data_IF_312140723419
#
_entry.id   IF_312140723419
#
_cell.length_a   1.000
_cell.length_b   1.000
_cell.length_c   1.000
_cell.angle_alpha   90.00
_cell.angle_beta   90.00
_cell.angle_gamma   90.00
#
_symmetry.space_group_name_H-M   'P 1'
#
loop_
_entity.id
_entity.type
_entity.pdbx_description
1 polymer ?
#
# COMPACT_ATOMS: atom_id res chain seq x y z
N UNK A 1 -1.97 10.92 -0.78
CA UNK A 1 -0.14 10.24 -1.31
C UNK A 1 -0.39 8.83 -0.99
N UNK A 2 -1.15 8.88 0.34
CA UNK A 2 -0.82 7.37 0.66
C UNK A 2 -2.43 6.41 0.08
N UNK A 3 -1.32 5.21 -0.30
CA UNK A 3 -2.00 4.22 -1.68
C UNK A 3 -3.41 3.60 -0.69
N UNK A 4 -3.49 3.38 0.75
CA UNK A 4 -4.60 2.74 1.37
C UNK A 4 -5.87 3.48 1.68
N UNK A 5 -5.53 5.15 1.63
CA UNK A 5 -6.28 6.37 1.44
C UNK A 5 -7.09 6.02 0.40
N UNK A 6 -5.97 6.44 -0.94
CA UNK A 6 -6.72 6.10 -2.24
C UNK A 6 -7.56 5.24 -2.33
N UNK A 7 -7.28 3.88 -2.09
CA UNK A 7 -8.49 2.79 -2.86
C UNK A 7 -9.20 2.68 -1.19
N UNK A 8 -9.42 3.09 -0.20
CA UNK A 8 -10.28 3.37 0.79
C UNK A 8 -11.65 4.16 -0.09
N UNK A 9 -11.14 5.11 -0.46
CA UNK A 9 -11.67 6.57 -0.59
C UNK A 9 -12.31 6.45 -2.51
N UNK A 10 -11.88 5.60 -3.06
CA UNK A 10 -11.79 5.49 -4.69
C UNK A 10 -11.81 4.05 -5.04
N UNK A 11 -11.21 2.71 -4.58
CA UNK A 11 -11.09 1.58 -4.77
C UNK A 11 -9.65 1.63 -5.69
N UNK A 12 -9.48 2.78 -6.48
CA UNK A 12 -8.00 2.64 -7.00
C UNK A 12 -6.78 1.82 -6.40
N UNK A 13 -6.85 0.82 -6.76
CA UNK A 13 -5.59 -0.61 -6.55
C UNK A 13 -4.56 -0.54 -7.59
N UNK A 14 -3.33 0.11 -6.92
CA UNK A 14 -2.41 0.45 -7.61
C UNK A 14 -0.88 -0.06 -6.81
N UNK A 15 0.43 -0.15 -7.57
CA UNK A 15 1.72 -0.42 -7.30
C UNK A 15 2.31 1.13 -7.35
N UNK A 16 1.71 1.85 -8.24
CA UNK A 16 2.24 3.39 -8.78
C UNK A 16 2.53 4.34 -7.64
N UNK A 17 2.18 3.45 -6.31
CA UNK A 17 2.42 4.57 -4.74
C UNK A 17 3.91 5.00 -4.93
N UNK A 18 4.58 3.81 -5.21
CA UNK A 18 6.26 4.32 -5.30
C UNK A 18 6.97 5.21 -6.20
N UNK A 19 6.24 6.00 -6.90
CA UNK A 19 6.30 7.07 -7.59
C UNK A 19 5.41 7.83 -7.31
N UNK A 20 5.74 9.49 -7.68
CA UNK A 20 4.60 10.60 -7.21
C UNK A 20 3.16 10.44 -7.22
N UNK A 21 2.25 10.24 -7.20
CA UNK A 21 1.06 10.19 -7.18
C UNK A 21 0.40 10.91 -6.35
N UNK A 22 -0.87 10.89 -6.17
CA UNK A 22 -1.94 12.30 -5.14
C UNK A 22 -3.60 12.25 -6.06
N UNK A 23 -4.18 12.00 -5.24
CA UNK A 23 -5.16 11.58 -5.35
C UNK A 23 -5.38 12.91 -4.22
N UNK A 24 -6.51 14.16 -5.16
CA UNK A 24 -6.83 15.52 -4.59
C UNK A 24 -8.60 15.07 -4.58
N UNK A 25 -9.12 15.39 -3.14
CA UNK A 25 -10.15 15.76 -2.72
C UNK A 25 -10.47 17.19 -2.34
N UNK A 26 -11.73 17.30 -2.56
CA UNK A 26 -12.28 18.82 -2.54
C UNK A 26 -13.44 18.61 -1.69
N UNK A 27 -13.68 19.82 -0.94
CA UNK A 27 -14.96 20.43 0.37
C UNK A 27 -16.37 19.96 -1.03
N UNK A 28 -16.42 20.18 -1.71
CA UNK A 28 -17.57 19.48 -2.87
C UNK A 28 -17.76 18.37 -3.14
N UNK A 29 -16.43 17.41 -2.92
CA UNK A 29 -16.83 16.28 -3.45
C UNK A 29 -16.10 16.14 -4.86
N UNK A 30 -15.45 16.70 -5.22
CA UNK A 30 -14.10 16.63 -6.49
C UNK A 30 -13.43 15.80 -6.11
N UNK A 31 -12.79 14.67 -7.00
CA UNK A 31 -11.79 13.91 -6.98
C UNK A 31 -11.12 13.99 -8.41
N UNK A 32 -9.92 13.79 -8.33
CA UNK A 32 -8.72 13.89 -8.66
C UNK A 32 -7.53 13.46 -8.78
N UNK A 33 -7.70 12.31 -9.74
CA UNK A 33 -5.99 11.63 -9.48
C UNK A 33 -4.88 11.84 -10.30
N UNK A 34 -4.01 12.43 -10.09
CA UNK A 34 -2.79 13.07 -10.68
C UNK A 34 -1.69 12.16 -10.83
N UNK A 35 -1.55 11.04 -11.69
CA UNK A 35 -0.22 9.99 -11.70
C UNK A 35 0.49 9.81 -12.67
N UNK A 36 0.85 8.69 -13.28
CA UNK A 36 1.84 8.46 -14.41
C UNK A 36 0.75 7.94 -15.34
N UNK A 37 1.63 7.53 -16.45
CA UNK A 37 0.71 7.44 -18.05
C UNK A 37 0.51 5.40 -17.92
N UNK A 38 1.68 4.96 -17.44
CA UNK A 38 1.64 3.71 -17.05
C UNK A 38 0.67 3.30 -15.86
N UNK A 39 0.33 3.78 -15.18
CA UNK A 39 -1.08 3.64 -13.94
C UNK A 39 -2.48 3.76 -14.62
N UNK A 40 -2.66 4.84 -15.44
CA UNK A 40 -3.81 4.76 -15.89
C UNK A 40 -4.44 4.15 -16.22
N UNK A 41 -4.79 2.88 -16.75
CA UNK A 41 -5.13 1.96 -17.26
C UNK A 41 -6.07 1.00 -15.34
N UNK A 42 -5.16 1.09 -14.85
CA UNK A 42 -4.63 1.10 -13.40
C UNK A 42 -6.11 1.51 -12.93
N UNK A 43 -5.98 2.39 -12.80
CA UNK A 43 -7.35 3.81 -12.49
C UNK A 43 -8.54 3.42 -13.14
N UNK A 44 -8.44 3.61 -13.94
CA UNK A 44 -10.03 3.40 -15.04
C UNK A 44 -10.73 2.16 -14.86
N UNK A 45 -10.40 1.08 -14.29
CA UNK A 45 -10.38 -0.36 -14.59
C UNK A 45 -10.21 -0.56 -12.94
N UNK A 46 -9.57 -0.91 -11.51
CA UNK A 46 -10.11 -0.23 -10.19
C UNK A 46 -10.54 0.71 -9.52
N UNK A 47 -11.00 1.94 -10.13
CA UNK A 47 -11.70 2.74 -9.57
C UNK A 47 -13.22 3.08 -9.89
N UNK A 48 -13.59 4.30 -9.18
CA UNK A 48 -14.69 4.95 -9.68
C UNK A 48 -14.42 6.83 -9.75
N UNK A 49 -13.15 6.69 -10.04
CA UNK A 49 -11.83 7.89 -10.23
C UNK A 49 -12.26 8.46 -12.07
N UNK A 50 -13.02 9.87 -12.18
CA UNK A 50 -13.36 10.12 -13.32
C UNK A 50 -12.59 11.40 -14.03
N UNK A 51 -12.17 11.98 -13.25
CA UNK A 51 -10.47 12.94 -13.40
C UNK A 51 -9.68 12.15 -13.30
N UNK A 52 -8.50 12.07 -14.03
CA UNK A 52 -7.37 11.27 -14.23
C UNK A 52 -6.69 12.15 -15.10
N UNK A 53 -5.42 12.68 -14.33
CA UNK A 53 -4.96 13.45 -14.51
C UNK A 53 -3.24 12.96 -15.22
N UNK A 54 -2.30 13.32 -16.06
CA UNK A 54 -1.29 12.36 -16.32
C UNK A 54 -0.13 12.96 -16.08
N UNK A 55 1.04 13.07 -15.23
CA UNK A 55 2.52 13.66 -15.08
C UNK A 55 3.06 12.84 -15.95
N UNK A 56 4.05 13.38 -16.96
CA UNK A 56 4.83 12.66 -17.51
C UNK A 56 6.42 12.67 -17.43
N UNK A 57 7.23 11.17 -16.88
CA UNK A 57 8.23 10.91 -15.89
C UNK A 57 9.46 10.82 -17.33
N UNK A 58 9.64 12.40 -17.50
CA UNK A 58 10.84 12.65 -18.36
C UNK A 58 12.11 13.26 -17.49
N UNK A 59 13.05 13.97 -18.36
CA UNK A 59 14.56 13.99 -17.42
C UNK A 59 13.77 15.85 -16.70
N UNK A 60 14.13 16.22 -16.19
CA UNK A 60 13.52 17.25 -15.09
C UNK A 60 12.27 17.51 -14.97
N UNK A 61 11.76 16.67 -14.95
CA UNK A 61 9.78 16.67 -14.64
C UNK A 61 9.79 17.03 -13.07
N UNK A 62 8.99 17.71 -12.68
CA UNK A 62 8.54 18.34 -11.52
C UNK A 62 6.95 17.77 -11.69
N UNK A 63 6.43 16.57 -11.09
CA UNK A 63 4.75 16.67 -11.01
C UNK A 63 4.39 17.58 -10.25
N UNK A 64 5.04 18.03 -9.16
CA UNK A 64 4.35 19.30 -8.18
C UNK A 64 3.59 20.06 -9.13
N UNK A 65 4.69 20.32 -10.57
CA UNK A 65 4.10 21.89 -11.36
C UNK A 65 2.75 21.37 -12.16
N UNK A 66 2.47 20.29 -12.32
CA UNK A 66 1.12 19.10 -12.81
C UNK A 66 0.00 19.74 -11.87
N UNK A 67 0.68 19.04 -10.40
CA UNK A 67 0.30 19.20 -9.11
C UNK A 67 -1.16 20.75 -9.00
N UNK A 68 0.12 21.49 -8.88
CA UNK A 68 -0.08 23.36 -8.92
C UNK A 68 -1.36 23.54 -10.18
N UNK A 69 -1.18 22.88 -11.68
CA UNK A 69 -1.94 23.06 -12.22
C UNK A 69 -3.40 23.09 -12.00
N UNK A 70 -3.57 21.48 -11.60
CA UNK A 70 -4.89 21.32 -10.62
C UNK A 70 -5.57 21.97 -9.73
N UNK A 71 -4.72 22.72 -8.56
CA UNK A 71 -5.04 23.52 -7.37
C UNK A 71 -5.15 25.06 -8.05
N UNK A 72 -4.79 25.08 -9.06
CA UNK A 72 -5.45 26.46 -9.97
C UNK A 72 -6.86 26.44 -10.56
N UNK A 73 -6.87 25.36 -11.09
CA UNK A 73 -8.29 24.93 -11.92
C UNK A 73 -9.51 24.87 -10.58
N UNK A 74 -8.99 24.35 -9.30
CA UNK A 74 -9.82 24.12 -8.17
C UNK A 74 -9.93 25.25 -7.65
N UNK A 75 -9.63 26.64 -7.65
CA UNK A 75 -9.71 27.60 -6.94
C UNK A 75 -9.00 27.79 -5.84
N UNK A 76 -7.62 26.91 -5.20
CA UNK A 76 -7.00 26.80 -3.85
C UNK A 76 -6.00 27.44 -3.59
N UNK A 77 -6.00 28.55 -4.19
CA UNK A 77 -4.81 29.19 -4.08
C UNK A 77 -5.49 30.20 -2.91
N UNK A 78 -4.45 30.48 -1.65
CA UNK A 78 -4.60 30.99 -0.15
C UNK A 78 -5.22 30.17 0.65
N UNK A 79 -5.72 29.28 0.26
CA UNK A 79 -6.26 28.30 0.99
C UNK A 79 -6.06 27.17 1.84
N UNK A 80 -6.36 26.80 2.75
CA UNK A 80 -5.62 25.44 3.79
C UNK A 80 -5.84 24.32 3.33
N UNK A 81 -4.65 23.40 2.53
CA UNK A 81 -4.55 22.30 2.21
C UNK A 81 -3.83 21.36 3.00
N UNK A 82 -4.28 20.12 3.45
CA UNK A 82 -3.97 18.95 4.36
C UNK A 82 -3.34 17.95 3.27
N UNK A 83 -2.13 17.20 3.70
CA UNK A 83 -1.61 16.19 2.73
C UNK A 83 -0.71 15.24 3.74
N UNK A 84 -1.43 13.85 3.02
CA UNK A 84 -0.66 13.02 3.77
C UNK A 84 1.51 12.72 3.47
N UNK A 85 1.48 13.18 4.50
CA UNK A 85 3.22 13.12 4.54
C UNK A 85 3.70 11.67 4.81
N UNK A 86 3.19 11.07 5.67
CA UNK A 86 3.45 9.83 5.76
C UNK A 86 2.96 8.91 4.67
N UNK A 87 3.89 8.54 3.36
CA UNK A 87 3.40 7.48 2.88
C UNK A 87 4.72 7.35 2.45
N UNK A 88 4.92 6.10 1.38
CA UNK A 88 5.58 5.06 0.39
C UNK A 88 5.80 6.38 -0.59
N UNK A 89 5.15 6.71 -1.33
CA UNK A 89 5.07 7.56 -2.73
C UNK A 89 5.63 8.99 -1.82
N UNK A 90 6.21 9.48 -0.76
CA UNK A 90 6.39 10.95 0.04
C UNK A 90 7.71 10.83 0.16
N UNK A 91 8.62 10.39 -1.22
CA UNK A 91 9.97 10.51 -0.40
C UNK A 91 10.69 12.16 -0.07
N UNK A 92 11.78 11.81 0.87
CA UNK A 92 12.26 13.09 1.08
C UNK A 92 12.20 14.37 -0.11
N UNK A 93 12.47 13.70 -1.26
CA UNK A 93 12.95 14.52 -2.35
C UNK A 93 11.61 15.10 -2.59
N UNK A 94 10.11 14.59 -2.91
CA UNK A 94 8.97 14.75 -3.16
C UNK A 94 8.84 15.86 -2.33
N UNK A 95 8.45 14.97 -0.90
CA UNK A 95 8.33 16.27 0.30
C UNK A 95 9.06 17.64 0.01
N UNK A 96 10.26 17.69 -0.37
CA UNK A 96 10.85 19.09 -0.77
C UNK A 96 10.07 20.13 -1.42
N UNK A 97 9.93 18.99 -2.95
CA UNK A 97 9.53 19.64 -4.17
C UNK A 97 8.45 20.16 -3.97
N UNK A 98 7.09 19.60 -3.00
CA UNK A 98 5.80 19.82 -2.98
C UNK A 98 5.71 20.74 -2.04
N UNK A 99 6.82 20.87 -1.17
CA UNK A 99 6.87 22.35 -0.08
C UNK A 99 6.67 23.54 -0.62
N UNK A 100 8.24 23.28 -1.40
CA UNK A 100 8.60 24.37 -2.52
C UNK A 100 7.76 25.03 -3.36
N UNK A 101 6.76 24.15 -4.03
CA UNK A 101 5.96 24.35 -4.87
C UNK A 101 4.88 25.17 -4.61
N UNK A 102 4.55 25.38 -3.41
CA UNK A 102 3.33 25.56 -2.57
C UNK A 102 3.78 26.27 -1.63
N UNK A 103 4.74 27.00 -1.35
CA UNK A 103 5.53 27.88 -0.87
C UNK A 103 4.86 29.23 -1.61
N UNK A 104 4.70 30.28 -0.74
CA UNK A 104 3.50 31.68 -1.21
C UNK A 104 2.10 31.28 -1.91
N UNK A 105 1.65 29.70 -2.03
CA UNK A 105 0.81 29.52 -2.59
C UNK A 105 -0.63 29.39 -2.01
N UNK A 106 0.02 28.42 -0.95
CA UNK A 106 -1.46 28.01 0.02
C UNK A 106 -0.84 27.48 1.56
N UNK A 107 -1.85 27.57 3.10
CA UNK A 107 -1.23 27.12 3.97
C UNK A 107 -1.49 25.58 3.49
N UNK A 108 -0.74 24.92 4.12
CA UNK A 108 0.20 23.52 3.92
C UNK A 108 0.13 23.01 5.32
N UNK A 109 -0.66 21.69 6.02
CA UNK A 109 -0.86 20.99 6.86
C UNK A 109 -0.39 19.90 7.02
N UNK A 110 -0.55 19.02 7.89
CA UNK A 110 0.18 17.48 8.16
C UNK A 110 -1.09 16.77 8.54
N UNK A 111 -1.58 16.31 7.36
CA UNK A 111 -2.73 15.43 7.65
C UNK A 111 -2.85 14.08 7.45
N UNK A 112 -1.72 14.10 7.16
CA UNK A 112 -1.39 11.85 7.66
C UNK A 112 -2.49 11.36 8.06
N UNK A 113 -2.82 11.68 9.33
CA UNK A 113 -3.54 10.61 10.16
C UNK A 113 -5.27 11.00 10.02
N UNK A 114 -5.31 11.62 9.09
CA UNK A 114 -7.03 11.98 8.43
C UNK A 114 -7.81 11.19 7.93
N UNK A 115 -7.56 10.30 7.05
CA UNK A 115 -8.19 9.16 6.76
C UNK A 115 -7.60 7.69 7.52
N UNK A 116 -6.54 7.86 8.29
CA UNK A 116 -6.58 6.64 9.16
C UNK A 116 -7.50 6.66 10.28
N UNK A 117 -7.89 7.85 10.63
CA UNK A 117 -8.98 7.55 11.79
C UNK A 117 -10.18 7.30 10.86
N UNK A 118 -10.59 7.61 9.77
CA UNK A 118 -12.04 7.20 9.53
C UNK A 118 -12.11 5.99 9.20
N UNK A 119 -11.05 5.34 9.07
CA UNK A 119 -10.63 4.12 8.60
C UNK A 119 -10.60 2.78 10.18
N UNK A 120 -10.37 3.38 11.10
CA UNK A 120 -9.83 2.68 12.39
C UNK A 120 -11.25 2.28 13.15
N UNK A 121 -12.70 2.90 12.80
CA UNK A 121 -14.35 1.91 13.15
C UNK A 121 -14.44 1.00 11.36
N UNK A 122 -14.55 0.39 11.55
CA UNK A 122 -14.55 -0.79 9.92
C UNK A 122 -16.48 -0.95 9.80
N UNK A 123 -16.57 -0.69 8.89
CA UNK A 123 -18.41 -0.99 8.08
C UNK A 123 -18.39 -2.87 8.38
N UNK A 124 -19.64 -3.18 8.20
CA UNK A 124 -20.03 -4.61 8.78
C UNK A 124 -19.27 -4.90 7.19
N UNK A 125 -19.49 -4.25 6.26
CA UNK A 125 -18.80 -5.22 5.11
C UNK A 125 -16.96 -5.01 4.80
N UNK A 126 -16.50 -4.07 5.47
CA UNK A 126 -15.15 -4.65 5.94
C UNK A 126 -14.80 -5.23 6.75
N UNK A 127 -15.81 -5.79 7.96
CA UNK A 127 -15.62 -6.72 8.50
C UNK A 127 -15.97 -8.30 7.91
N UNK A 128 -16.60 -8.19 7.28
CA UNK A 128 -16.99 -9.43 6.86
C UNK A 128 -15.50 -10.00 5.70
N UNK A 129 -15.11 -8.62 5.18
CA UNK A 129 -13.37 -9.08 4.35
C UNK A 129 -12.16 -8.91 5.33
N UNK A 130 -12.06 -8.71 6.53
CA UNK A 130 -11.72 -9.35 7.34
C UNK A 130 -11.62 -10.64 7.97
N UNK A 131 -12.52 -11.20 7.82
CA UNK A 131 -13.20 -12.34 8.36
C UNK A 131 -12.69 -13.44 7.06
N UNK A 132 -13.07 -13.04 5.99
CA UNK A 132 -12.13 -13.94 5.18
C UNK A 132 -11.07 -13.81 4.90
N UNK A 133 -10.35 -12.90 5.36
CA UNK A 133 -8.73 -12.91 4.90
C UNK A 133 -8.35 -13.37 6.26
N UNK A 134 -8.61 -13.44 7.40
CA UNK A 134 -8.54 -14.41 8.62
C UNK A 134 -8.76 -15.81 7.89
N UNK A 135 -10.10 -16.39 7.73
CA UNK A 135 -10.01 -17.62 6.96
C UNK A 135 -8.76 -17.74 6.39
N UNK A 136 -8.49 -17.50 5.20
CA UNK A 136 -7.48 -17.20 4.45
C UNK A 136 -6.01 -17.87 5.35
N UNK A 137 -5.99 -17.19 6.41
CA UNK A 137 -4.77 -16.99 7.26
C UNK A 137 -4.52 -18.85 7.90
N UNK A 138 -5.59 -18.14 8.31
CA UNK A 138 -5.67 -19.84 9.44
C UNK A 138 -5.83 -21.25 8.35
N UNK A 139 -6.30 -20.89 7.09
CA UNK A 139 -5.95 -22.19 6.29
C UNK A 139 -4.30 -22.17 5.82
N UNK A 140 -3.61 -21.12 5.49
CA UNK A 140 -2.17 -21.15 5.66
C UNK A 140 -1.32 -21.67 6.75
N UNK A 141 -2.02 -21.37 7.90
CA UNK A 141 -1.24 -22.04 9.12
C UNK A 141 -1.31 -23.60 8.77
N UNK A 142 -2.64 -24.17 8.75
CA UNK A 142 -2.81 -25.71 8.27
C UNK A 142 -2.21 -26.25 7.66
N UNK A 143 -1.76 -25.40 6.41
CA UNK A 143 -0.74 -25.38 5.64
C UNK A 143 0.95 -26.21 6.02
N UNK A 144 1.12 -24.83 6.72
CA UNK A 144 2.48 -24.67 7.26
C UNK A 144 2.77 -26.15 8.21
N UNK A 145 1.58 -26.59 8.91
CA UNK A 145 1.30 -27.60 9.97
C UNK A 145 1.72 -28.94 9.10
N UNK A 146 1.03 -29.09 7.98
CA UNK A 146 1.76 -30.43 7.24
C UNK A 146 2.93 -30.10 6.71
N UNK A 147 3.40 -29.12 6.56
CA UNK A 147 4.87 -29.29 5.77
C UNK A 147 6.07 -29.24 6.61
N UNK A 148 5.71 -28.69 7.91
CA UNK A 148 6.84 -28.06 9.32
C UNK A 148 6.93 -29.59 9.70
N UNK A 149 8.09 -30.10 9.05
CA UNK A 149 8.63 -31.75 9.87
C UNK A 149 10.71 -31.69 9.58
N UNK A 150 10.73 -32.00 10.04
CA UNK A 150 12.92 -32.44 9.80
C UNK A 150 12.34 -33.03 8.36
N UNK A 151 13.63 -32.63 7.46
CA UNK A 151 13.80 -32.39 6.05
C UNK A 151 13.30 -31.53 5.40
N UNK A 152 11.95 -30.93 5.99
CA UNK A 152 11.02 -29.70 4.90
C UNK A 152 12.05 -28.76 4.94
N UNK A 153 11.80 -27.97 3.71
CA UNK A 153 12.63 -26.58 3.30
C UNK A 153 11.36 -25.41 3.69
N UNK A 154 12.13 -24.12 4.47
CA UNK A 154 11.51 -23.04 5.16
C UNK A 154 10.83 -22.68 3.42
N UNK A 155 11.45 -22.62 2.00
CA UNK A 155 10.82 -22.13 0.97
C UNK A 155 9.54 -23.07 0.67
N UNK A 156 9.58 -24.49 0.78
CA UNK A 156 8.51 -25.24 0.67
C UNK A 156 7.11 -24.47 1.45
N UNK A 157 7.16 -24.54 2.64
CA UNK A 157 5.98 -23.88 3.51
C UNK A 157 5.65 -22.59 2.78
N UNK A 158 6.75 -21.98 2.56
CA UNK A 158 6.20 -20.63 2.36
C UNK A 158 5.45 -20.50 1.13
N UNK A 159 6.37 -21.38 -0.04
CA UNK A 159 5.24 -21.87 -1.17
C UNK A 159 3.59 -22.22 -0.88
N UNK A 160 3.61 -23.12 -0.08
CA UNK A 160 2.24 -23.85 0.29
C UNK A 160 1.43 -22.72 0.79
N UNK A 161 1.91 -22.24 2.49
CA UNK A 161 0.72 -21.26 2.68
C UNK A 161 0.66 -20.25 1.59
N UNK A 162 1.42 -19.64 0.62
CA UNK A 162 0.83 -18.29 0.00
C UNK A 162 0.20 -19.11 -1.44
N UNK A 163 0.21 -20.21 -1.57
CA UNK A 163 -0.67 -20.99 -2.39
C UNK A 163 -1.97 -21.29 -1.89
N UNK A 164 -2.16 -21.21 -0.84
CA UNK A 164 -3.57 -21.14 -0.34
C UNK A 164 -4.42 -20.00 -0.23
N UNK A 165 -3.78 -19.25 0.00
CA UNK A 165 -3.86 -17.50 0.42
C UNK A 165 -4.44 -16.87 -1.13
N UNK A 166 -3.63 -17.10 -2.61
CA UNK A 166 -4.09 -16.81 -3.91
C UNK A 166 -4.81 -17.68 -4.42
N UNK A 167 -5.02 -19.29 -4.16
CA UNK A 167 -6.22 -20.22 -4.86
C UNK A 167 -7.63 -19.78 -4.06
N UNK A 168 -7.60 -19.23 -2.64
CA UNK A 168 -8.43 -19.07 -2.18
C UNK A 168 -9.15 -17.39 -2.35
N UNK A 169 -8.82 -16.46 -2.92
CA UNK A 169 -9.04 -15.16 -3.54
C UNK A 169 -8.55 -14.11 -2.77
N UNK A 170 -7.42 -14.33 -1.90
CA UNK A 170 -6.56 -13.25 -1.22
C UNK A 170 -5.42 -12.71 -2.26
N UNK A 171 -4.98 -11.87 -1.91
CA UNK A 171 -3.81 -11.20 -2.25
C UNK A 171 -2.39 -11.17 -1.51
N UNK A 172 -1.56 -10.37 -2.15
CA UNK A 172 -0.57 -10.30 -1.36
C UNK A 172 -0.47 -9.48 -0.27
N UNK A 173 0.42 -9.86 0.95
CA UNK A 173 0.43 -9.34 2.00
C UNK A 173 1.30 -7.98 1.80
N UNK A 174 1.01 -7.38 2.61
CA UNK A 174 1.33 -6.42 2.93
C UNK A 174 3.12 -5.93 3.48
N UNK A 175 3.51 -7.05 3.98
CA UNK A 175 4.31 -7.72 4.27
C UNK A 175 5.11 -9.17 3.69
N UNK A 176 6.62 -9.30 3.64
CA UNK A 176 6.71 -10.92 2.46
C UNK A 176 6.34 -11.48 3.92
N UNK A 177 6.22 -12.82 3.08
CA UNK A 177 5.76 -13.93 4.49
C UNK A 177 7.54 -13.69 5.21
N UNK A 178 7.37 -14.04 6.85
CA UNK A 178 8.72 -14.48 7.37
C UNK A 178 8.67 -15.84 7.89
N UNK A 179 9.65 -16.68 7.48
CA UNK A 179 9.70 -17.72 8.07
C UNK A 179 11.31 -17.95 8.52
N UNK A 180 11.93 -18.75 9.71
CA UNK A 180 13.03 -18.50 10.18
C UNK A 180 12.97 -20.09 11.31
N UNK A 181 13.92 -20.73 11.34
CA UNK A 181 14.16 -22.09 11.63
C UNK A 181 15.35 -22.12 12.30
N UNK A 182 15.35 -22.70 13.69
CA UNK A 182 16.57 -23.16 14.70
C UNK A 182 17.11 -21.16 15.00
N UNK A 183 18.63 -21.27 14.89
CA UNK A 183 18.80 -19.95 15.04
C UNK A 183 18.27 -18.61 14.09
N UNK A 184 17.76 -19.40 13.12
CA UNK A 184 16.87 -18.42 12.28
C UNK A 184 15.75 -17.44 12.52
N UNK A 185 15.19 -18.49 13.71
CA UNK A 185 13.83 -18.26 14.33
C UNK A 185 14.25 -17.00 15.26
N UNK A 186 15.10 -16.44 15.42
CA UNK A 186 14.86 -15.27 16.07
C UNK A 186 15.04 -13.96 15.03
N UNK A 187 14.93 -14.30 13.97
CA UNK A 187 14.92 -13.27 13.10
C UNK A 187 13.84 -12.40 13.01
N UNK A 188 13.77 -11.72 12.84
CA UNK A 188 12.29 -11.06 12.62
C UNK A 188 11.93 -9.77 11.29
N UNK A 189 12.41 -10.31 10.57
CA UNK A 189 12.30 -9.93 9.64
C UNK A 189 12.52 -10.73 8.22
N UNK A 190 12.28 -10.38 6.57
CA UNK A 190 12.61 -11.28 5.79
C UNK A 190 13.91 -11.78 5.68
N UNK A 191 14.58 -12.64 5.28
CA UNK A 191 15.78 -13.40 4.70
C UNK A 191 15.80 -14.49 3.55
N UNK A 192 16.29 -14.14 2.76
CA UNK A 192 16.68 -14.51 1.56
C UNK A 192 17.17 -15.94 1.16
N UNK A 193 18.11 -16.31 2.56
CA UNK A 193 18.62 -18.12 2.06
C UNK A 193 17.42 -18.50 3.31
N UNK A 194 17.18 -19.61 2.85
CA UNK A 194 15.90 -20.68 3.26
C UNK A 194 16.38 -21.48 3.49
N UNK A 195 16.38 -22.31 5.08
CA UNK A 195 17.08 -23.19 5.24
C UNK A 195 16.16 -24.73 5.18
N UNK A 196 16.82 -25.76 5.34
CA UNK A 196 16.02 -26.93 5.36
C UNK A 196 15.81 -27.27 7.25
N UNK A 197 14.71 -27.96 7.66
CA UNK A 197 14.44 -27.91 9.11
C UNK A 197 14.78 -29.49 9.58
N UNK A 198 15.49 -29.25 10.65
CA UNK A 198 15.83 -30.23 12.06
C UNK A 198 15.03 -30.67 12.79
N UNK A 199 15.27 -31.93 13.20
CA UNK A 199 14.53 -32.38 14.38
C UNK A 199 14.19 -31.50 15.45
N UNK A 200 15.27 -30.73 15.67
CA UNK A 200 15.05 -29.69 17.20
C UNK A 200 14.73 -28.21 17.12
N UNK A 201 14.78 -27.60 15.51
CA UNK A 201 14.47 -26.37 15.17
C UNK A 201 13.24 -26.33 15.83
N UNK A 202 13.30 -24.87 16.11
CA UNK A 202 12.21 -23.98 16.39
C UNK A 202 11.91 -23.01 15.09
N UNK A 203 10.53 -23.36 14.86
CA UNK A 203 9.97 -22.43 13.67
C UNK A 203 9.39 -21.21 14.08
N UNK A 204 9.64 -20.00 13.45
CA UNK A 204 9.04 -18.64 13.55
C UNK A 204 8.11 -18.57 12.00
N UNK A 205 7.18 -18.48 12.32
CA UNK A 205 6.44 -17.41 10.72
C UNK A 205 5.27 -16.44 11.32
N UNK A 206 5.41 -15.55 10.46
CA UNK A 206 4.71 -14.42 10.49
C UNK A 206 4.35 -14.29 8.85
N UNK A 207 2.66 -13.85 9.09
CA UNK A 207 2.27 -13.72 7.70
C UNK A 207 0.57 -13.51 7.92
N UNK A 208 -0.23 -13.66 6.37
CA UNK A 208 -1.56 -12.81 6.53
C UNK A 208 -2.04 -13.93 5.06
N UNK A 209 -3.52 -13.17 5.09
CA UNK A 209 -4.00 -13.89 4.58
C UNK A 209 -5.19 -12.49 3.27
#
# INVERSE_FOLDING_TARGET
>A
FRQESMFWLTGYDTFGYVFFQTLILDQKGNIILLTRAPDLRQAQNTSNIEDIRIWVDKDQSNPTDDLKIILNELNLKGKKIGIEYESYGMTGRNALRLNKSLEDYCEVEDQSELITKHRVIKSEEEIAYVKKAAELADQALDEAWKYAKAGASEAKILAEMQKVVLEGGGDYPANEYIIGSGHNALLCRYQSEKRILSNTDQLSIEWAG
#
